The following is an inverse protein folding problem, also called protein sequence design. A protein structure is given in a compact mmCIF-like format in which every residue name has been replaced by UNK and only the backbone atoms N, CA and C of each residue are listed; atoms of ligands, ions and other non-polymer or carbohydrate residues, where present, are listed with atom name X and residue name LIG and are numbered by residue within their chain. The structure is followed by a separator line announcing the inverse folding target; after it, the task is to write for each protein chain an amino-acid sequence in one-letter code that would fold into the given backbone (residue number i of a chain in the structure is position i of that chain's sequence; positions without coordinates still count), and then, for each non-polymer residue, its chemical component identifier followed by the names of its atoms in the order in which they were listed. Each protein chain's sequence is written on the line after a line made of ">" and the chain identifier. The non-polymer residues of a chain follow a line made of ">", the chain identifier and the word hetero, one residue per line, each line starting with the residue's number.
data_IF_842590826145
#
_entry.id   IF_842590826145
#
_cell.length_a   1.000
_cell.length_b   1.000
_cell.length_c   1.000
_cell.angle_alpha   90.00
_cell.angle_beta   90.00
_cell.angle_gamma   90.00
#
_symmetry.space_group_name_H-M   'P 1'
#
loop_
_entity.id
_entity.type
_entity.pdbx_description
1 polymer ?
#
# COMPACT_ATOMS: atom_id res chain seq x y z
N UNK A 1 13.27 52.20 -52.16
CA UNK A 1 14.52 52.09 -52.26
C UNK A 1 15.38 52.21 -51.42
N UNK A 2 15.65 51.46 -50.57
CA UNK A 2 17.26 51.52 -49.60
C UNK A 2 18.03 52.35 -49.59
N UNK A 3 17.96 52.65 -48.30
CA UNK A 3 19.01 53.47 -47.80
C UNK A 3 19.66 54.09 -46.12
N UNK A 4 20.09 53.22 -45.11
CA UNK A 4 20.86 53.04 -44.20
C UNK A 4 20.44 54.31 -43.01
N UNK A 5 20.40 53.63 -41.57
CA UNK A 5 20.34 54.42 -40.35
C UNK A 5 20.80 53.34 -39.07
N UNK A 6 21.49 53.29 -38.84
CA UNK A 6 22.47 52.01 -37.90
C UNK A 6 22.46 53.08 -36.62
N UNK A 7 22.26 52.46 -36.00
CA UNK A 7 22.38 52.89 -34.36
C UNK A 7 22.09 51.83 -33.09
N UNK A 8 23.39 51.80 -32.70
CA UNK A 8 23.88 50.52 -31.64
C UNK A 8 23.00 51.11 -30.37
N UNK A 9 22.30 50.77 -29.71
CA UNK A 9 22.47 50.55 -28.39
C UNK A 9 21.91 49.35 -27.58
N UNK A 10 23.34 48.65 -27.17
CA UNK A 10 23.19 48.44 -25.35
C UNK A 10 22.75 47.03 -25.59
N UNK A 11 22.34 45.79 -25.95
CA UNK A 11 22.09 44.50 -25.18
C UNK A 11 22.11 44.92 -23.51
N UNK A 12 20.95 44.84 -22.70
CA UNK A 12 20.75 44.50 -21.18
C UNK A 12 20.59 43.11 -21.31
N UNK A 13 21.52 42.15 -22.02
CA UNK A 13 21.19 40.79 -21.13
C UNK A 13 21.38 40.37 -19.76
N UNK A 14 20.54 40.71 -19.07
CA UNK A 14 20.22 39.76 -17.63
C UNK A 14 20.38 38.66 -18.15
N UNK A 15 21.30 37.87 -17.84
CA UNK A 15 21.44 36.21 -18.21
C UNK A 15 21.20 35.59 -17.53
N UNK A 16 20.42 34.31 -17.85
CA UNK A 16 19.59 33.46 -17.66
C UNK A 16 20.02 32.87 -16.48
N UNK A 17 21.63 33.12 -15.95
CA UNK A 17 22.41 33.07 -14.86
C UNK A 17 22.02 33.82 -13.80
N UNK A 18 21.85 35.05 -13.94
CA UNK A 18 21.20 36.35 -12.64
C UNK A 18 19.71 35.82 -12.16
N UNK A 19 18.82 35.36 -13.31
CA UNK A 19 17.65 34.63 -13.00
C UNK A 19 17.86 33.71 -12.16
N UNK A 20 18.57 32.23 -12.63
CA UNK A 20 18.65 31.33 -11.96
C UNK A 20 19.71 31.55 -10.59
N UNK A 21 20.33 32.61 -10.57
CA UNK A 21 21.08 32.86 -9.92
C UNK A 21 20.09 33.55 -8.82
N UNK A 22 19.14 34.24 -8.48
CA UNK A 22 17.92 34.76 -7.99
C UNK A 22 17.36 33.38 -7.38
N UNK A 23 16.76 32.76 -8.49
CA UNK A 23 15.87 31.47 -8.07
C UNK A 23 16.59 30.58 -7.01
N UNK A 24 17.99 30.47 -7.17
CA UNK A 24 18.95 29.63 -6.88
C UNK A 24 19.08 30.35 -5.06
N UNK A 25 19.08 31.70 -4.74
CA UNK A 25 19.28 32.33 -4.41
C UNK A 25 18.04 32.45 -3.12
N UNK A 26 17.04 32.52 -3.88
CA UNK A 26 15.29 32.16 -3.49
C UNK A 26 15.60 30.92 -2.49
N UNK A 27 15.54 29.94 -3.46
CA UNK A 27 15.82 28.50 -2.91
C UNK A 27 16.57 28.39 -1.64
N UNK A 28 17.96 28.72 -1.80
CA UNK A 28 19.21 29.00 -1.07
C UNK A 28 18.48 29.30 0.37
N UNK A 29 17.33 30.77 0.49
CA UNK A 29 17.39 31.11 1.77
C UNK A 29 16.03 30.02 2.36
N UNK A 30 15.36 29.58 1.36
CA UNK A 30 14.83 28.34 2.28
C UNK A 30 14.94 27.24 2.71
N UNK A 31 16.54 27.00 2.18
CA UNK A 31 17.27 25.88 2.96
C UNK A 31 19.00 25.79 3.56
N UNK A 32 18.20 27.49 4.40
CA UNK A 32 18.92 27.57 5.59
C UNK A 32 18.67 27.74 6.90
N UNK A 33 18.08 26.58 7.51
CA UNK A 33 18.20 26.26 8.80
C UNK A 33 18.24 24.69 8.90
N UNK A 34 18.94 23.58 9.15
CA UNK A 34 18.96 22.81 9.53
C UNK A 34 19.26 22.51 11.09
N UNK A 35 18.01 23.22 11.49
CA UNK A 35 17.28 23.35 13.03
C UNK A 35 16.13 22.27 13.22
N UNK A 36 16.59 21.09 14.10
CA UNK A 36 15.61 20.49 14.68
C UNK A 36 14.08 21.01 13.94
N UNK A 37 13.31 19.87 13.55
CA UNK A 37 11.51 19.64 13.75
C UNK A 37 11.73 20.00 15.29
N UNK A 38 11.57 20.62 16.14
CA UNK A 38 10.91 21.19 17.31
C UNK A 38 10.75 19.81 17.87
N UNK A 39 11.68 18.77 17.94
CA UNK A 39 11.47 17.43 18.64
C UNK A 39 10.72 17.63 19.93
N UNK A 40 9.82 16.66 19.70
CA UNK A 40 9.31 16.62 20.84
C UNK A 40 10.30 15.96 21.68
N UNK A 41 10.86 16.66 22.46
CA UNK A 41 12.00 16.55 23.07
C UNK A 41 11.64 14.86 24.09
N UNK A 42 10.16 15.23 24.85
CA UNK A 42 10.07 14.04 25.38
C UNK A 42 9.84 12.93 24.89
N UNK A 43 9.72 12.42 23.59
CA UNK A 43 9.81 11.52 22.56
C UNK A 43 10.93 10.87 22.71
N UNK A 44 11.78 11.51 23.01
CA UNK A 44 13.12 10.44 23.12
C UNK A 44 13.48 9.80 24.24
N UNK A 45 12.59 10.03 25.29
CA UNK A 45 12.77 9.60 26.60
C UNK A 45 11.72 8.20 26.69
N UNK A 46 10.46 8.34 25.66
CA UNK A 46 9.49 7.29 25.72
C UNK A 46 9.62 5.85 25.21
N UNK A 47 9.67 4.85 25.96
CA UNK A 47 9.96 3.86 26.00
C UNK A 47 8.45 3.57 24.17
N UNK A 48 9.31 2.80 23.13
CA UNK A 48 8.44 2.55 22.20
C UNK A 48 8.59 3.69 20.99
N UNK A 49 9.24 4.61 21.18
CA UNK A 49 9.85 5.55 20.62
C UNK A 49 11.32 5.97 19.76
N UNK A 50 11.81 5.90 18.65
CA UNK A 50 12.95 5.98 18.00
C UNK A 50 13.14 7.46 17.63
N UNK A 51 14.19 7.79 17.41
CA UNK A 51 14.67 9.32 16.49
C UNK A 51 15.06 8.94 15.16
N UNK A 52 14.99 8.75 14.50
CA UNK A 52 15.71 8.35 12.76
C UNK A 52 15.81 9.70 11.75
N UNK A 53 16.72 9.59 10.80
CA UNK A 53 17.08 10.34 10.34
C UNK A 53 16.24 10.03 8.73
N UNK A 54 15.51 10.58 8.42
CA UNK A 54 14.72 10.35 7.07
C UNK A 54 14.76 11.80 6.16
N UNK A 55 15.28 11.56 4.70
CA UNK A 55 15.41 12.63 3.66
C UNK A 55 16.18 13.66 4.46
N UNK A 56 17.45 13.48 5.30
CA UNK A 56 18.05 14.59 5.99
C UNK A 56 17.32 15.19 7.25
N UNK A 57 16.18 14.86 7.81
CA UNK A 57 15.39 15.50 8.55
C UNK A 57 15.12 14.45 9.81
N UNK A 58 15.38 14.74 10.95
CA UNK A 58 15.22 13.81 12.12
C UNK A 58 14.01 13.95 12.47
N UNK A 59 13.20 12.82 12.89
CA UNK A 59 11.72 12.17 13.24
C UNK A 59 12.04 11.75 14.44
N UNK A 60 10.45 11.36 14.66
CA UNK A 60 10.10 10.31 15.77
C UNK A 60 9.47 9.26 14.85
N UNK A 61 10.03 8.28 15.26
CA UNK A 61 9.37 6.76 15.06
C UNK A 61 8.89 6.09 15.96
N UNK A 62 7.86 5.49 15.63
CA UNK A 62 7.13 4.32 16.38
C UNK A 62 8.03 2.87 16.40
N UNK A 63 8.76 2.18 17.08
CA UNK A 63 8.98 1.19 17.35
C UNK A 63 7.75 0.13 16.96
N UNK A 64 8.30 -0.49 15.93
CA UNK A 64 7.17 -1.62 15.61
C UNK A 64 7.60 -3.18 15.39
N UNK A 65 7.33 -4.10 16.09
CA UNK A 65 8.28 -5.25 15.83
C UNK A 65 7.03 -5.52 14.43
N UNK A 66 8.12 -6.27 13.66
CA UNK A 66 7.83 -6.61 12.00
C UNK A 66 6.49 -5.80 11.15
N UNK A 67 6.75 -4.26 11.37
CA UNK A 67 6.30 -3.67 10.80
C UNK A 67 5.76 -3.90 9.70
N UNK A 68 4.05 -3.45 9.11
CA UNK A 68 3.38 -3.89 8.35
C UNK A 68 2.92 -2.26 7.80
N UNK A 69 3.38 -1.92 6.57
CA UNK A 69 3.04 -0.32 6.84
C UNK A 69 1.45 0.05 6.47
N UNK A 70 1.20 -0.99 5.66
CA UNK A 70 -0.69 -0.98 4.82
C UNK A 70 -1.44 -0.95 6.19
N UNK A 71 -0.81 -2.17 6.99
CA UNK A 71 -1.90 -2.39 8.35
C UNK A 71 -2.42 -1.09 8.91
N UNK A 72 -1.14 -0.61 9.46
CA UNK A 72 -0.66 0.41 10.12
C UNK A 72 -1.73 1.84 9.68
N UNK A 73 -2.03 1.99 7.80
CA UNK A 73 -2.28 3.01 7.44
C UNK A 73 -3.60 2.56 7.53
N UNK A 74 -3.77 1.70 7.05
CA UNK A 74 -5.62 0.85 7.42
C UNK A 74 -6.27 1.15 8.77
N UNK A 75 -5.21 1.21 10.03
CA UNK A 75 -5.43 1.14 11.62
C UNK A 75 -5.82 2.98 11.29
N UNK A 76 -5.06 3.16 11.31
CA UNK A 76 -5.12 5.00 11.16
C UNK A 76 -6.26 5.79 10.43
N UNK A 77 -6.47 5.19 9.13
CA UNK A 77 -7.61 5.61 8.02
C UNK A 77 -9.29 5.50 9.34
N UNK A 78 -9.40 4.02 9.72
CA UNK A 78 -10.09 3.71 10.69
C UNK A 78 -10.39 4.69 11.66
N UNK A 79 -9.23 5.35 12.82
CA UNK A 79 -9.37 5.87 13.51
C UNK A 79 -9.52 7.58 13.54
N UNK A 80 -9.31 7.82 12.23
CA UNK A 80 -10.22 9.22 11.46
C UNK A 80 -11.19 9.20 11.25
N UNK A 81 -11.41 7.84 10.55
CA UNK A 81 -13.17 7.73 10.26
C UNK A 81 -14.05 8.02 11.74
N UNK A 82 -13.76 7.44 12.45
CA UNK A 82 -14.56 7.19 13.90
C UNK A 82 -14.43 8.54 14.65
N UNK A 83 -12.89 8.99 14.72
CA UNK A 83 -12.86 10.61 15.10
C UNK A 83 -13.92 11.43 14.59
N UNK A 84 -14.01 11.60 13.48
CA UNK A 84 -15.19 12.56 12.22
C UNK A 84 -16.28 11.85 12.99
N UNK A 85 -16.75 11.16 12.62
CA UNK A 85 -18.08 10.33 13.25
C UNK A 85 -18.50 11.09 14.43
N UNK A 86 -17.36 11.03 15.70
CA UNK A 86 -17.80 11.20 16.94
C UNK A 86 -17.44 12.87 16.97
N UNK A 87 -16.85 12.95 15.76
CA UNK A 87 -17.15 15.20 16.32
C UNK A 87 -18.33 15.57 15.28
N UNK A 88 -19.27 14.66 14.81
CA UNK A 88 -20.62 14.91 13.86
C UNK A 88 -20.07 15.35 12.45
N UNK A 89 -18.92 14.91 12.03
CA UNK A 89 -18.40 15.61 10.48
C UNK A 89 -18.57 14.58 10.10
N UNK A 90 -19.37 14.67 8.78
CA UNK A 90 -19.51 13.53 7.58
C UNK A 90 -18.66 13.63 6.79
N UNK A 91 -18.25 11.94 6.58
CA UNK A 91 -16.83 11.93 5.92
C UNK A 91 -17.29 10.76 4.75
N UNK A 92 -16.28 9.87 3.47
CA UNK A 92 -16.99 9.20 2.88
C UNK A 92 -15.32 8.55 2.04
N UNK A 93 -15.57 7.49 1.70
CA UNK A 93 -14.16 6.82 1.02
C UNK A 93 -13.93 7.47 -0.52
N UNK A 94 -13.03 7.80 -0.98
CA UNK A 94 -12.96 8.14 -2.27
C UNK A 94 -11.93 7.47 -3.11
N UNK A 95 -11.57 6.43 -2.85
CA UNK A 95 -10.42 5.24 -3.33
C UNK A 95 -11.26 4.32 -4.28
N UNK A 96 -10.45 3.87 -5.29
CA UNK A 96 -11.04 2.55 -6.05
C UNK A 96 -11.09 1.03 -5.00
N UNK A 97 -12.28 0.66 -5.70
CA UNK A 97 -12.26 -0.93 -4.91
C UNK A 97 -11.40 -1.55 -4.54
N UNK A 98 -11.05 -2.17 -3.55
CA UNK A 98 -9.76 -3.14 -3.34
C UNK A 98 -8.79 -2.33 -3.11
N UNK A 99 -8.64 -0.89 -3.20
CA UNK A 99 -6.99 -0.32 -2.91
C UNK A 99 -6.57 0.13 -1.51
N UNK A 100 -5.75 0.06 -1.52
CA UNK A 100 -5.10 0.37 -0.38
C UNK A 100 -4.70 1.95 0.54
N UNK A 101 -5.02 2.52 -0.77
CA UNK A 101 -5.36 4.13 -0.70
C UNK A 101 -6.35 4.72 0.97
N UNK A 102 -6.33 4.87 1.49
CA UNK A 102 -7.11 5.42 2.37
C UNK A 102 -7.30 7.03 2.25
N UNK A 103 -8.20 7.28 1.53
CA UNK A 103 -8.75 8.88 1.11
C UNK A 103 -10.88 9.13 1.62
N UNK A 104 -10.23 9.87 3.19
CA UNK A 104 -11.84 10.36 3.26
C UNK A 104 -11.78 11.83 2.51
N UNK A 105 -13.41 11.72 1.77
CA UNK A 105 -13.92 13.01 1.53
C UNK A 105 -14.71 13.68 2.33
N UNK A 106 -14.43 14.91 3.02
CA UNK A 106 -15.06 15.76 3.91
C UNK A 106 -15.70 16.84 3.15
N UNK A 107 -16.69 17.48 3.58
CA UNK A 107 -16.97 18.83 3.25
C UNK A 107 -15.91 20.36 3.47
N UNK A 108 -16.11 21.28 2.13
CA UNK A 108 -14.99 21.79 2.76
C UNK A 108 -15.69 22.93 3.45
N UNK A 109 -17.12 22.78 4.57
CA UNK A 109 -17.55 23.80 5.70
C UNK A 109 -16.46 23.09 6.57
N UNK A 110 -16.49 21.78 6.98
CA UNK A 110 -16.19 20.80 8.00
C UNK A 110 -14.91 20.71 7.79
N UNK A 111 -13.84 20.87 7.00
CA UNK A 111 -12.66 20.62 7.20
C UNK A 111 -11.45 21.18 7.93
N UNK A 112 -11.72 22.35 8.21
CA UNK A 112 -11.14 22.77 9.07
C UNK A 112 -11.40 22.03 10.81
N UNK A 113 -12.68 21.94 11.19
CA UNK A 113 -12.71 21.15 12.08
C UNK A 113 -12.79 19.64 12.28
N UNK A 114 -12.29 19.06 10.78
CA UNK A 114 -11.94 17.65 10.50
C UNK A 114 -10.19 18.06 10.80
N UNK A 115 -9.09 18.85 10.39
CA UNK A 115 -7.96 19.13 10.59
C UNK A 115 -7.89 19.26 12.32
N UNK A 116 -8.61 20.49 12.81
CA UNK A 116 -8.53 20.87 14.04
C UNK A 116 -8.78 18.89 15.14
N UNK A 117 -9.69 18.24 14.63
CA UNK A 117 -9.82 16.97 15.46
C UNK A 117 -9.10 16.30 15.20
N UNK A 118 -8.49 15.67 14.46
CA UNK A 118 -6.98 14.94 13.99
C UNK A 118 -6.07 15.24 15.16
N UNK A 119 -6.00 16.61 14.97
CA UNK A 119 -4.51 17.42 15.60
C UNK A 119 -4.58 17.12 17.10
N UNK A 120 -6.24 17.61 17.67
CA UNK A 120 -6.46 17.61 18.73
C UNK A 120 -6.02 16.15 19.35
N UNK A 121 -6.94 15.26 18.75
CA UNK A 121 -7.25 14.07 19.41
C UNK A 121 -6.30 12.78 18.92
N UNK A 122 -4.86 13.43 18.14
CA UNK A 122 -3.85 12.69 17.90
C UNK A 122 -2.24 13.35 18.62
N UNK A 123 -2.47 14.54 19.29
CA UNK A 123 -1.50 14.94 20.43
C UNK A 123 -1.23 13.90 21.13
N UNK A 124 0.38 13.81 21.17
CA UNK A 124 0.83 12.54 22.49
C UNK A 124 1.39 11.48 21.34
N UNK A 125 1.10 11.12 20.03
CA UNK A 125 1.01 9.55 19.65
C UNK A 125 2.06 9.75 18.57
N UNK A 126 2.96 10.91 18.17
CA UNK A 126 3.67 11.08 17.29
C UNK A 126 3.25 10.91 16.08
N UNK A 127 2.36 11.36 15.66
CA UNK A 127 1.58 11.38 14.55
C UNK A 127 1.95 12.65 13.48
N UNK A 128 2.26 12.72 12.54
CA UNK A 128 2.76 13.39 11.32
C UNK A 128 1.61 14.38 10.15
N UNK A 129 1.55 15.40 10.40
CA UNK A 129 0.47 16.86 8.89
C UNK A 129 1.37 16.74 7.72
N UNK A 130 1.15 16.57 6.88
CA UNK A 130 1.93 16.86 5.40
C UNK A 130 0.31 17.53 4.82
N UNK A 131 0.30 18.60 4.09
CA UNK A 131 -0.22 19.19 3.90
C UNK A 131 -0.02 19.43 2.36
N UNK A 132 -1.02 19.70 1.18
CA UNK A 132 -0.89 20.41 -0.65
C UNK A 132 -1.75 21.05 -0.21
N UNK A 133 -1.24 22.48 -1.13
CA UNK A 133 0.48 22.75 -2.16
C UNK A 133 1.33 23.08 -1.49
N UNK A 134 1.69 23.20 -0.23
CA UNK A 134 3.07 23.15 0.52
C UNK A 134 3.77 21.94 0.34
N UNK A 135 4.49 22.47 -0.63
CA UNK A 135 6.32 21.52 -0.48
C UNK A 135 6.75 21.05 0.69
N UNK A 136 6.10 21.52 1.93
CA UNK A 136 6.56 21.97 3.31
C UNK A 136 6.24 20.11 3.91
N UNK A 137 8.06 20.12 4.57
CA UNK A 137 8.27 19.21 5.50
C UNK A 137 7.08 18.56 6.51
N UNK A 138 6.93 17.49 6.84
CA UNK A 138 5.84 16.92 7.49
C UNK A 138 6.34 17.01 9.03
N UNK A 139 5.19 18.02 9.13
CA UNK A 139 5.17 18.34 10.82
C UNK A 139 4.47 17.66 11.56
N UNK A 140 4.94 17.38 12.94
CA UNK A 140 4.49 16.60 13.72
C UNK A 140 3.14 17.15 14.39
N UNK A 141 2.39 16.33 14.90
CA UNK A 141 1.13 16.68 15.18
C UNK A 141 0.71 17.62 16.63
N UNK A 142 1.96 17.42 17.48
CA UNK A 142 1.92 17.70 18.58
C UNK A 142 3.05 19.74 17.97
N UNK A 143 3.03 19.62 17.24
CA UNK A 143 4.01 21.13 17.10
C UNK A 143 2.99 22.26 16.10
N UNK A 144 1.98 22.10 15.47
CA UNK A 144 1.49 22.11 14.51
C UNK A 144 0.36 23.27 14.84
N UNK A 145 0.08 24.09 14.42
CA UNK A 145 -1.05 25.24 14.96
C UNK A 145 -1.70 24.61 13.67
N UNK A 146 -3.24 24.11 13.94
CA UNK A 146 -4.29 23.02 13.04
C UNK A 146 -4.90 24.65 12.35
N UNK A 147 -4.89 25.73 12.76
CA UNK A 147 -5.73 26.62 11.87
C UNK A 147 -5.53 27.28 10.79
N UNK A 148 -3.81 26.79 10.68
CA UNK A 148 -2.83 27.05 9.62
C UNK A 148 -3.18 26.24 8.41
N UNK A 149 -3.78 25.15 8.60
CA UNK A 149 -4.11 24.01 7.63
C UNK A 149 -5.40 23.97 6.91
N UNK A 150 -6.19 24.37 7.56
CA UNK A 150 -7.80 24.46 6.97
C UNK A 150 -8.37 25.20 5.45
N UNK A 151 -7.24 25.79 4.86
CA UNK A 151 -6.31 26.58 3.69
C UNK A 151 -6.29 25.36 2.73
N UNK A 152 -5.76 24.42 3.61
CA UNK A 152 -5.04 23.00 2.10
C UNK A 152 -5.93 22.33 1.10
N UNK A 153 -5.09 22.30 0.14
CA UNK A 153 -5.81 21.22 -1.06
C UNK A 153 -6.52 19.71 -0.04
N UNK A 154 -5.61 19.02 0.61
CA UNK A 154 -5.96 18.20 1.58
C UNK A 154 -4.68 18.03 3.01
N UNK A 155 -4.80 17.11 3.37
CA UNK A 155 -4.32 16.66 4.33
C UNK A 155 -3.73 14.59 4.37
N UNK A 156 -2.92 14.58 4.21
CA UNK A 156 -2.04 13.26 4.82
C UNK A 156 -1.51 13.38 6.42
N UNK A 157 -2.25 12.60 6.92
CA UNK A 157 -1.73 11.99 8.42
C UNK A 157 -1.03 10.96 8.19
N UNK A 158 -0.11 10.58 8.99
CA UNK A 158 0.66 9.38 9.32
C UNK A 158 1.92 8.89 10.60
N UNK A 159 2.21 8.01 10.56
CA UNK A 159 3.24 7.72 11.43
C UNK A 159 4.57 7.49 10.84
N UNK A 160 5.39 7.91 11.47
CA UNK A 160 7.12 7.33 11.00
C UNK A 160 7.28 6.33 11.91
N UNK A 161 7.16 4.48 10.88
CA UNK A 161 7.28 3.72 11.55
C UNK A 161 9.09 3.28 11.79
N UNK A 162 9.42 2.63 12.51
CA UNK A 162 10.96 2.14 12.88
C UNK A 162 10.58 0.56 13.11
N UNK A 163 11.08 -0.43 12.23
CA UNK A 163 11.12 -1.72 12.65
C UNK A 163 12.62 -2.32 12.84
N UNK A 164 12.59 -3.38 13.69
CA UNK A 164 13.36 -4.31 14.26
C UNK A 164 14.64 -4.44 13.29
N UNK A 165 14.36 -4.27 12.13
CA UNK A 165 15.69 -4.50 10.83
C UNK A 165 16.30 -3.19 10.25
N UNK A 166 16.07 -2.03 11.12
CA UNK A 166 15.79 -0.87 10.97
C UNK A 166 15.69 -0.34 9.38
N UNK A 167 14.59 -0.82 9.31
CA UNK A 167 13.98 -0.02 8.49
C UNK A 167 12.83 1.05 8.44
N UNK A 168 12.64 2.30 7.78
CA UNK A 168 11.68 3.26 8.33
C UNK A 168 10.96 3.43 7.27
N UNK A 169 9.24 3.41 7.87
CA UNK A 169 8.17 3.89 6.76
C UNK A 169 7.86 4.99 6.81
N UNK A 170 8.00 5.94 5.96
CA UNK A 170 7.05 7.62 5.84
C UNK A 170 5.90 7.92 5.40
N UNK A 171 5.69 8.70 4.45
CA UNK A 171 4.48 9.11 4.21
C UNK A 171 3.51 9.03 2.96
N UNK A 172 4.48 7.32 2.57
CA UNK A 172 3.69 6.77 1.76
C UNK A 172 2.57 5.71 2.49
N UNK A 173 2.39 5.89 3.52
CA UNK A 173 1.31 4.78 4.45
C UNK A 173 0.29 5.93 4.95
N UNK A 174 0.09 7.11 4.33
CA UNK A 174 -0.38 8.17 4.64
C UNK A 174 -2.39 7.59 4.98
N UNK A 175 -3.19 8.16 6.09
CA UNK A 175 -4.40 8.57 5.61
C UNK A 175 -4.98 10.03 5.02
N UNK A 176 -5.24 9.90 4.27
CA UNK A 176 -5.64 11.60 3.53
C UNK A 176 -7.15 12.21 3.77
N UNK A 177 -6.94 13.15 3.88
CA UNK A 177 -8.38 14.18 4.33
C UNK A 177 -7.98 15.04 3.18
N UNK A 178 -9.21 14.84 2.15
CA UNK A 178 -9.44 16.01 1.16
C UNK A 178 -11.13 16.39 1.26
N UNK A 179 -11.15 18.24 1.69
CA UNK A 179 -11.77 19.06 1.33
C UNK A 179 -12.50 18.66 -0.25
N UNK A 180 -14.27 18.79 -0.08
CA UNK A 180 -14.37 18.98 -1.39
C UNK A 180 -15.59 19.92 -1.24
N UNK A 181 -15.65 20.89 -2.54
CA UNK A 181 -16.20 22.04 -2.68
C UNK A 181 -17.54 21.93 -3.34
N UNK A 182 -18.70 22.85 -3.20
CA UNK A 182 -19.82 22.91 -3.70
C UNK A 182 -19.56 23.68 -4.98
N UNK A 183 -20.12 23.05 -5.91
CA UNK A 183 -20.68 23.35 -7.24
C UNK A 183 -21.75 24.23 -7.71
N UNK A 184 -22.22 25.25 -8.53
CA UNK A 184 -23.17 25.85 -9.08
C UNK A 184 -24.46 25.04 -9.71
N UNK A 185 -23.59 23.62 -9.87
CA UNK A 185 -24.54 22.84 -10.01
C UNK A 185 -25.01 22.33 -9.19
N UNK A 186 -24.76 22.12 -8.23
CA UNK A 186 -24.95 21.45 -6.82
C UNK A 186 -24.56 19.92 -6.88
N UNK A 187 -23.32 19.84 -7.00
CA UNK A 187 -22.40 18.70 -7.02
C UNK A 187 -21.19 19.08 -6.24
N UNK A 188 -20.68 18.45 -5.42
CA UNK A 188 -19.15 18.39 -4.76
C UNK A 188 -18.38 18.03 -5.41
N UNK A 189 -17.34 19.00 -5.40
CA UNK A 189 -15.96 18.87 -6.58
C UNK A 189 -14.79 18.80 -5.43
N UNK A 190 -13.84 17.45 -6.36
CA UNK A 190 -12.79 17.12 -5.47
C UNK A 190 -11.66 18.17 -5.31
N UNK A 191 -10.89 19.01 -4.57
CA UNK A 191 -9.70 19.65 -4.45
C UNK A 191 -8.32 18.77 -5.21
N UNK A 192 -8.28 17.36 -4.91
CA UNK A 192 -7.26 16.70 -5.23
C UNK A 192 -7.54 16.61 -6.66
N UNK A 193 -6.90 16.95 -7.75
CA UNK A 193 -6.85 17.21 -8.95
C UNK A 193 -6.15 15.80 -9.69
N UNK A 194 -5.47 14.88 -8.93
CA UNK A 194 -4.96 13.82 -9.04
C UNK A 194 -6.15 12.77 -8.65
N UNK A 195 -6.79 12.94 -7.92
CA UNK A 195 -8.20 11.81 -7.53
C UNK A 195 -8.80 11.19 -8.91
N UNK A 196 -8.97 9.84 -8.72
CA UNK A 196 -9.63 9.33 -10.08
C UNK A 196 -11.12 9.87 -10.15
N UNK A 197 -12.19 9.98 -8.20
CA UNK A 197 -13.03 10.66 -8.55
C UNK A 197 -12.90 12.13 -8.31
N UNK A 198 -13.16 12.71 -9.08
CA UNK A 198 -13.45 14.28 -8.87
C UNK A 198 -14.74 15.29 -8.88
N UNK A 199 -15.78 14.74 -8.83
CA UNK A 199 -16.99 15.16 -8.58
C UNK A 199 -18.33 14.11 -8.46
N UNK A 200 -19.18 14.69 -7.30
CA UNK A 200 -20.06 13.69 -6.85
C UNK A 200 -21.59 14.45 -6.63
N UNK A 201 -22.51 13.94 -6.67
CA UNK A 201 -24.00 15.02 -6.12
C UNK A 201 -23.86 15.63 -4.84
N UNK A 202 -23.81 16.88 -4.58
CA UNK A 202 -24.44 17.47 -3.35
C UNK A 202 -25.23 16.96 -2.60
N UNK A 203 -25.57 15.47 -2.01
CA UNK A 203 -26.95 15.37 -0.92
C UNK A 203 -26.30 15.20 0.27
N UNK A 204 -27.42 16.36 0.83
CA UNK A 204 -27.17 16.01 2.61
C UNK A 204 -28.08 15.82 3.13
N UNK A 205 -27.72 14.21 4.10
CA UNK A 205 -26.40 13.80 4.11
C UNK A 205 -26.20 12.77 2.78
N UNK A 206 -24.73 13.04 2.33
CA UNK A 206 -24.37 12.14 1.04
C UNK A 206 -24.88 10.24 1.77
N UNK A 207 -25.92 9.50 0.64
CA UNK A 207 -25.49 8.19 0.80
C UNK A 207 -24.77 7.38 -0.15
N UNK A 208 -24.35 7.00 1.38
CA UNK A 208 -23.35 5.79 1.66
C UNK A 208 -23.81 4.38 1.23
N UNK A 209 -22.97 3.15 0.78
CA UNK A 209 -23.02 2.12 1.03
C UNK A 209 -21.97 1.82 1.88
N UNK A 210 -21.84 0.54 2.28
CA UNK A 210 -20.95 0.03 3.78
C UNK A 210 -20.32 -0.91 2.44
N UNK A 211 -19.10 -0.94 2.15
CA UNK A 211 -17.88 -1.41 1.59
C UNK A 211 -16.91 -2.68 2.46
N UNK A 212 -17.02 -3.46 2.31
CA UNK A 212 -15.41 -4.38 2.51
C UNK A 212 -14.25 -3.83 1.73
N UNK A 213 -13.11 -3.13 3.17
CA UNK A 213 -12.10 -3.06 2.63
C UNK A 213 -11.19 -4.87 2.45
N UNK A 214 -10.13 -4.67 2.05
CA UNK A 214 -9.19 -5.75 2.05
C UNK A 214 -9.06 -6.18 3.23
N UNK A 215 -9.00 -5.81 4.70
CA UNK A 215 -8.75 -6.06 6.09
C UNK A 215 -9.93 -6.47 6.75
N UNK A 216 -11.06 -6.24 5.85
CA UNK A 216 -12.50 -6.86 6.15
C UNK A 216 -13.23 -5.69 7.20
N UNK A 217 -12.48 -4.11 7.29
CA UNK A 217 -13.32 -3.24 7.59
C UNK A 217 -14.25 -2.96 6.63
N UNK A 218 -14.95 -2.36 7.67
CA UNK A 218 -16.33 -1.39 6.35
C UNK A 218 -16.05 -0.03 5.90
N UNK A 219 -15.85 0.50 4.82
CA UNK A 219 -15.94 2.05 4.90
C UNK A 219 -17.00 2.78 4.30
N UNK A 220 -17.79 3.55 4.83
CA UNK A 220 -18.52 4.26 3.88
C UNK A 220 -18.36 5.14 2.21
N UNK A 221 -18.98 4.47 1.64
CA UNK A 221 -18.28 5.15 0.03
C UNK A 221 -19.68 5.37 -0.77
N UNK A 222 -19.46 6.76 -1.29
CA UNK A 222 -21.22 7.46 -2.13
C UNK A 222 -21.51 6.23 -2.69
N UNK A 223 -22.66 6.10 -2.12
CA UNK A 223 -23.25 5.07 -3.25
C UNK A 223 -23.79 5.14 -4.95
N UNK A 224 -23.64 6.21 -5.40
CA UNK A 224 -23.28 6.83 -6.89
C UNK A 224 -22.04 5.95 -7.43
N UNK A 225 -21.14 5.67 -6.49
CA UNK A 225 -19.92 5.13 -6.61
C UNK A 225 -19.72 3.43 -5.96
N UNK A 226 -20.94 2.97 -5.81
CA UNK A 226 -20.91 1.64 -5.35
C UNK A 226 -20.57 0.49 -5.90
N UNK A 227 -21.09 1.16 -7.62
CA UNK A 227 -20.63 0.11 -8.64
C UNK A 227 -19.33 0.25 -8.96
N UNK A 228 -18.62 -0.22 -9.39
CA UNK A 228 -16.85 -0.55 -9.79
C UNK A 228 -17.25 0.18 -11.67
N UNK A 229 -16.11 1.31 -11.23
CA UNK A 229 -15.85 1.55 -12.37
C UNK A 229 -15.16 0.66 -13.61
N UNK A 230 -14.93 1.38 -14.96
CA UNK A 230 -14.33 0.53 -15.74
C UNK A 230 -12.66 0.23 -15.50
N UNK A 231 -12.08 1.10 -14.75
CA UNK A 231 -10.71 1.05 -13.95
C UNK A 231 -10.78 0.15 -12.67
N UNK A 232 -11.99 -0.57 -12.47
CA UNK A 232 -11.89 -1.93 -11.05
C UNK A 232 -12.31 -2.98 -11.73
N UNK A 233 -12.02 -3.81 -10.64
CA UNK A 233 -11.95 -5.16 -10.93
C UNK A 233 -13.11 -5.63 -10.67
N UNK A 234 -14.42 -5.88 -11.33
CA UNK A 234 -15.74 -6.17 -10.77
C UNK A 234 -15.92 -7.46 -10.31
N UNK A 235 -15.04 -8.48 -10.67
CA UNK A 235 -15.47 -9.73 -10.71
C UNK A 235 -14.21 -10.32 -9.48
N UNK A 236 -14.67 -11.83 -8.61
CA UNK A 236 -13.68 -12.34 -7.77
C UNK A 236 -12.09 -12.23 -9.03
N UNK A 237 -11.14 -12.38 -8.19
CA UNK A 237 -9.87 -12.92 -8.63
C UNK A 237 -9.10 -13.53 -7.25
N UNK A 238 -8.86 -14.65 -7.13
CA UNK A 238 -8.39 -15.84 -6.45
C UNK A 238 -6.64 -16.37 -6.95
N UNK A 239 -5.82 -16.08 -6.18
CA UNK A 239 -4.18 -16.59 -6.63
C UNK A 239 -4.22 -18.13 -5.86
N UNK A 240 -3.70 -18.49 -7.16
CA UNK A 240 -3.18 -20.18 -6.83
C UNK A 240 -1.87 -19.79 -7.08
N UNK A 241 -0.55 -20.67 -5.72
CA UNK A 241 0.13 -20.72 -5.70
C UNK A 241 0.93 -21.76 -5.68
N UNK A 242 1.79 -22.33 -5.97
CA UNK A 242 2.22 -23.75 -5.93
C UNK A 242 3.47 -23.75 -5.31
N UNK A 243 3.89 -24.31 -4.06
CA UNK A 243 5.41 -25.01 -3.59
C UNK A 243 4.97 -26.08 -2.91
N UNK A 244 6.50 -26.29 -2.70
CA UNK A 244 6.98 -27.65 -1.83
C UNK A 244 8.05 -27.01 -1.58
N UNK A 245 8.35 -27.93 -0.31
CA UNK A 245 9.86 -27.87 1.35
C UNK A 245 10.24 -28.93 0.71
N UNK A 246 11.51 -28.59 -0.34
CA UNK A 246 12.54 -30.08 -0.70
C UNK A 246 13.50 -30.29 0.55
N UNK A 247 13.16 -29.23 1.53
CA UNK A 247 14.20 -29.91 3.04
C UNK A 247 13.22 -31.32 3.89
N UNK A 248 11.75 -31.62 3.72
CA UNK A 248 10.89 -32.60 4.24
C UNK A 248 11.24 -33.39 3.99
N UNK A 249 11.75 -34.56 4.81
CA UNK A 249 12.43 -36.11 4.96
C UNK A 249 11.07 -36.87 4.24
N UNK A 250 9.62 -36.34 4.61
CA UNK A 250 9.21 -36.92 4.14
C UNK A 250 8.58 -36.86 2.87
N UNK A 251 8.66 -35.89 2.43
CA UNK A 251 8.71 -35.65 0.71
C UNK A 251 9.34 -35.98 0.16
N UNK A 252 11.05 -36.22 0.57
CA UNK A 252 12.23 -36.85 -0.26
C UNK A 252 11.29 -38.19 -0.47
N UNK A 253 11.24 -38.54 0.64
CA UNK A 253 11.28 -39.92 0.86
C UNK A 253 9.84 -40.62 0.30
N UNK A 254 9.01 -39.69 -0.29
CA UNK A 254 7.99 -40.63 -1.59
C UNK A 254 8.41 -39.89 -2.49
N UNK A 255 9.40 -39.21 -3.13
CA UNK A 255 9.72 -39.00 -4.53
C UNK A 255 10.79 -39.97 -4.54
N UNK A 256 11.55 -39.68 -3.57
CA UNK A 256 12.73 -41.08 -3.94
C UNK A 256 12.12 -42.37 -4.81
N UNK A 257 11.08 -42.52 -3.74
CA UNK A 257 10.70 -44.25 -4.02
C UNK A 257 10.16 -44.36 -5.48
N UNK A 258 9.36 -42.74 -5.83
CA UNK A 258 8.77 -43.07 -7.22
C UNK A 258 9.80 -43.73 -8.24
N UNK A 259 11.12 -42.20 -7.93
CA UNK A 259 12.20 -42.35 -8.84
C UNK A 259 13.16 -43.59 -9.23
N UNK A 260 12.97 -44.15 -7.52
CA UNK A 260 13.54 -45.59 -7.88
C UNK A 260 12.84 -46.39 -8.59
N UNK A 261 11.79 -46.39 -8.65
CA UNK A 261 10.46 -47.30 -9.64
C UNK A 261 10.45 -47.29 -10.38
N UNK A 262 10.70 -46.05 -11.52
CA UNK A 262 10.38 -45.89 -12.92
C UNK A 262 11.62 -46.17 -13.53
N UNK A 263 13.22 -46.48 -13.09
CA UNK A 263 14.33 -46.92 -13.84
C UNK A 263 14.14 -47.33 -15.22
N UNK A 264 14.58 -45.67 -15.89
CA UNK A 264 15.23 -45.26 -17.14
C UNK A 264 16.51 -44.57 -16.66
N UNK A 265 17.80 -44.71 -17.14
CA UNK A 265 19.12 -44.36 -16.90
C UNK A 265 18.93 -43.07 -16.75
N UNK A 266 19.47 -42.19 -15.92
CA UNK A 266 19.58 -40.65 -15.83
C UNK A 266 20.48 -39.68 -17.11
N UNK A 267 19.85 -38.66 -18.18
CA UNK A 267 20.53 -38.23 -18.46
C UNK A 267 21.06 -37.24 -17.89
N UNK A 268 22.29 -36.99 -18.28
CA UNK A 268 23.19 -35.50 -17.38
C UNK A 268 21.89 -34.47 -17.34
N UNK A 269 21.20 -33.99 -18.25
CA UNK A 269 20.36 -32.79 -18.14
C UNK A 269 19.31 -33.12 -16.87
N UNK A 270 19.54 -34.09 -16.48
CA UNK A 270 18.33 -34.13 -15.27
C UNK A 270 19.19 -33.59 -13.35
N UNK A 271 20.51 -33.98 -13.68
CA UNK A 271 21.25 -33.27 -12.54
C UNK A 271 21.42 -32.11 -12.08
N UNK A 272 21.46 -31.18 -13.16
CA UNK A 272 21.01 -29.58 -13.39
C UNK A 272 19.11 -29.42 -12.78
N UNK A 273 18.11 -29.96 -12.82
CA UNK A 273 17.17 -29.94 -12.59
C UNK A 273 17.25 -30.59 -10.90
N UNK A 274 17.86 -31.26 -10.95
CA UNK A 274 17.78 -31.94 -9.05
C UNK A 274 18.80 -31.00 -8.29
N UNK A 275 19.40 -30.41 -8.42
CA UNK A 275 20.56 -29.38 -8.14
C UNK A 275 19.97 -28.88 -6.67
N UNK A 276 20.97 -28.89 -5.46
CA UNK A 276 20.17 -28.81 -4.32
C UNK A 276 19.76 -26.99 -4.36
N UNK A 277 20.89 -26.32 -5.03
CA UNK A 277 20.46 -25.28 -4.54
C UNK A 277 19.47 -23.91 -5.07
N UNK A 278 18.50 -24.60 -6.48
CA UNK A 278 17.52 -24.38 -6.55
C UNK A 278 15.85 -25.08 -5.86
N UNK A 279 16.07 -25.66 -4.89
CA UNK A 279 15.14 -26.00 -3.91
C UNK A 279 14.51 -25.48 -2.63
N UNK A 280 15.87 -25.04 -1.93
CA UNK A 280 16.09 -24.38 -0.93
C UNK A 280 15.22 -23.24 -0.82
N UNK A 281 14.19 -23.67 0.18
CA UNK A 281 12.99 -22.03 0.93
C UNK A 281 14.59 -21.09 1.83
N UNK A 282 14.24 -20.12 1.00
CA UNK A 282 14.88 -18.45 1.51
C UNK A 282 13.88 -17.92 1.83
N UNK A 283 12.54 -18.26 2.22
CA UNK A 283 11.42 -17.28 2.89
C UNK A 283 10.67 -16.64 1.28
N UNK A 284 11.30 -17.06 -0.08
CA UNK A 284 10.79 -16.39 -1.14
C UNK A 284 8.97 -16.64 -1.24
N UNK A 285 8.59 -17.52 -0.83
CA UNK A 285 6.85 -17.57 -0.32
C UNK A 285 6.16 -16.60 0.36
N UNK A 286 6.82 -16.91 1.55
CA UNK A 286 6.79 -15.86 2.43
C UNK A 286 7.00 -14.52 2.30
N UNK A 287 7.84 -14.10 1.15
CA UNK A 287 7.98 -12.81 0.50
C UNK A 287 6.71 -12.61 -0.62
N UNK A 288 7.02 -13.31 -1.05
CA UNK A 288 5.35 -13.33 -2.22
C UNK A 288 4.37 -12.71 -1.89
N UNK A 289 3.97 -13.83 -0.98
CA UNK A 289 2.89 -13.49 -0.33
C UNK A 289 2.64 -12.06 0.37
N UNK A 290 3.54 -11.80 1.50
CA UNK A 290 3.76 -9.95 1.63
C UNK A 290 3.43 -9.46 0.52
N UNK A 291 4.18 -8.90 -1.04
CA UNK A 291 4.25 -8.25 -2.15
C UNK A 291 2.88 -8.76 -2.68
N UNK A 292 2.20 -9.72 -2.44
CA UNK A 292 0.84 -9.87 -3.00
C UNK A 292 -0.45 -9.25 -2.06
N UNK A 293 0.04 -9.03 -0.71
CA UNK A 293 -0.77 -8.19 0.51
C UNK A 293 -0.28 -6.93 -0.29
N UNK A 294 0.71 -6.59 -0.54
CA UNK A 294 1.25 -5.07 -0.58
C UNK A 294 0.59 -4.48 -1.80
N UNK A 295 0.19 -5.04 -2.56
CA UNK A 295 0.07 -4.65 -4.31
C UNK A 295 -1.33 -5.29 -4.87
N UNK A 296 -1.10 -6.60 -4.11
CA UNK A 296 -2.71 -7.46 -4.52
C UNK A 296 -3.64 -7.23 -4.16
N UNK A 297 -4.35 -6.19 -3.43
CA UNK A 297 -5.09 -5.81 -2.13
C UNK A 297 -6.84 -6.39 -2.91
N UNK A 298 -6.98 -6.78 -4.16
CA UNK A 298 -7.81 -7.06 -4.94
C UNK A 298 -8.25 -8.43 -5.02
N UNK A 299 -7.26 -9.20 -4.39
CA UNK A 299 -7.22 -10.83 -4.26
C UNK A 299 -8.16 -11.66 -3.16
N UNK A 300 -8.89 -12.01 -3.49
CA UNK A 300 -10.19 -12.24 -2.55
C UNK A 300 -9.43 -13.94 -1.54
N UNK A 301 -9.25 -15.17 -2.56
CA UNK A 301 -8.35 -15.95 -2.00
C UNK A 301 -7.05 -16.28 -2.31
N UNK A 302 -5.87 -17.03 -1.39
CA UNK A 302 -4.86 -17.53 -2.10
C UNK A 302 -5.04 -18.56 -1.80
N UNK A 303 -5.40 -19.75 -2.76
CA UNK A 303 -4.59 -21.16 -2.97
C UNK A 303 -3.25 -21.72 -2.51
N UNK A 304 -2.68 -22.33 -1.78
CA UNK A 304 -1.49 -22.61 -1.48
C UNK A 304 -1.54 -24.18 -1.86
N UNK A 305 -1.48 -24.73 -2.82
CA UNK A 305 -0.98 -26.55 -3.53
C UNK A 305 0.26 -26.71 -3.07
N UNK A 306 -0.04 -27.43 -2.26
CA UNK A 306 1.08 -28.39 -1.82
C UNK A 306 1.08 -30.01 -1.85
N UNK A 307 1.91 -30.80 -1.57
CA UNK A 307 2.34 -32.03 -1.29
C UNK A 307 2.40 -32.07 0.21
N UNK A 308 1.25 -32.36 1.20
CA UNK A 308 0.63 -32.61 2.01
C UNK A 308 1.77 -31.93 3.33
N UNK A 309 2.43 -30.28 2.84
CA UNK A 309 2.82 -29.33 2.97
C UNK A 309 1.76 -28.44 4.18
N UNK A 310 3.04 -27.66 4.61
CA UNK A 310 2.56 -26.34 4.92
C UNK A 310 3.40 -25.79 5.82
N UNK A 311 3.71 -24.45 5.17
CA UNK A 311 4.39 -24.01 5.72
C UNK A 311 4.66 -23.29 7.02
N UNK A 312 5.65 -23.37 7.65
CA UNK A 312 5.54 -22.96 9.20
C UNK A 312 5.22 -22.04 9.80
N UNK A 313 5.52 -20.58 9.32
CA UNK A 313 5.44 -19.39 9.21
C UNK A 313 3.71 -18.84 8.93
N UNK A 314 3.11 -19.65 8.40
CA UNK A 314 1.44 -19.50 7.92
C UNK A 314 0.62 -19.58 9.03
N UNK A 315 -0.27 -18.78 9.38
CA UNK A 315 -1.00 -18.69 10.63
C UNK A 315 -2.27 -19.55 9.91
N UNK A 316 -2.52 -20.42 11.00
CA UNK A 316 -3.64 -21.94 10.81
C UNK A 316 -5.22 -20.97 10.91
N UNK A 317 -5.09 -19.59 11.21
CA UNK A 317 -6.58 -18.85 11.64
C UNK A 317 -7.12 -18.33 9.95
N UNK A 318 -5.89 -18.07 9.26
CA UNK A 318 -5.97 -17.20 8.27
C UNK A 318 -7.07 -17.85 7.80
N UNK A 319 -8.02 -16.82 6.95
CA UNK A 319 -9.51 -17.17 6.02
C UNK A 319 -9.19 -16.88 4.83
N UNK A 320 -7.53 -16.08 4.88
CA UNK A 320 -7.47 -15.83 3.37
C UNK A 320 -6.37 -16.78 2.30
N UNK A 321 -6.34 -17.98 2.78
CA UNK A 321 -5.01 -18.72 3.09
C UNK A 321 -5.41 -20.11 2.94
N UNK A 322 -6.16 -21.16 1.88
CA UNK A 322 -6.46 -22.20 1.58
C UNK A 322 -5.36 -22.95 1.38
N UNK A 323 -4.91 -24.16 1.91
CA UNK A 323 -4.12 -24.85 1.92
C UNK A 323 -4.98 -25.90 1.02
N UNK A 324 -4.27 -26.79 -0.17
CA UNK A 324 -4.86 -27.29 -1.19
C UNK A 324 -3.89 -28.65 -1.50
N UNK A 325 -4.35 -29.95 -0.99
CA UNK A 325 -3.44 -30.99 -0.94
C UNK A 325 -3.40 -31.04 -3.09
N UNK A 326 -2.31 -31.14 -3.45
CA UNK A 326 -2.69 -31.24 -5.42
C UNK A 326 -2.97 -32.73 -5.56
N UNK A 327 -3.05 -33.88 -4.82
CA UNK A 327 -3.75 -34.95 -4.75
C UNK A 327 -5.13 -34.89 -4.73
N UNK A 328 -6.04 -33.86 -4.26
CA UNK A 328 -7.79 -33.43 -4.24
C UNK A 328 -7.74 -32.75 -5.16
N UNK A 329 -6.93 -32.70 -6.47
CA UNK A 329 -7.25 -31.93 -7.72
C UNK A 329 -6.88 -32.68 -8.62
N UNK A 330 -6.60 -34.17 -8.81
CA UNK A 330 -6.34 -34.80 -9.62
C UNK A 330 -7.82 -35.10 -10.21
N UNK A 331 -8.33 -35.34 -11.57
CA UNK A 331 -9.29 -35.91 -11.72
C UNK A 331 -9.15 -37.47 -11.76
N UNK A 332 -7.82 -38.05 -11.98
CA UNK A 332 -7.65 -39.64 -12.40
C UNK A 332 -6.79 -39.95 -10.81
N UNK A 333 -6.78 -40.31 -9.67
CA UNK A 333 -6.03 -40.15 -8.65
C UNK A 333 -5.04 -41.65 -9.11
N UNK A 334 -5.50 -42.10 -9.80
CA UNK A 334 -4.56 -43.69 -10.35
C UNK A 334 -3.06 -42.99 -10.80
N UNK A 335 -3.03 -42.06 -11.21
CA UNK A 335 -1.36 -41.15 -11.52
C UNK A 335 -0.80 -41.26 -10.53
N UNK A 336 -1.39 -40.77 -9.33
CA UNK A 336 -0.40 -39.94 -7.95
C UNK A 336 0.07 -41.63 -7.60
N UNK A 337 1.50 -41.38 -7.09
CA UNK A 337 1.89 -39.66 -6.63
C UNK A 337 2.35 -39.22 -7.55
N UNK A 338 2.44 -37.70 -8.01
CA UNK A 338 3.48 -37.10 -9.27
C UNK A 338 3.73 -35.57 -8.50
N UNK A 339 5.12 -35.78 -8.74
CA UNK A 339 6.32 -34.62 -8.62
C UNK A 339 6.27 -34.29 -9.74
N UNK A 340 5.44 -34.26 -11.17
CA UNK A 340 5.80 -32.83 -12.04
C UNK A 340 4.79 -31.91 -11.75
N UNK A 341 5.36 -30.76 -12.26
CA UNK A 341 4.57 -29.39 -11.87
C UNK A 341 3.51 -29.06 -12.95
N UNK A 342 3.83 -29.16 -14.14
CA UNK A 342 2.72 -29.10 -15.43
C UNK A 342 2.04 -30.17 -14.93
N UNK A 343 2.24 -30.93 -14.81
CA UNK A 343 1.03 -32.63 -14.68
C UNK A 343 -0.36 -31.66 -13.38
N UNK A 344 0.84 -31.44 -12.01
CA UNK A 344 -0.75 -30.81 -10.90
C UNK A 344 -0.55 -29.33 -11.99
N UNK A 345 -0.11 -28.21 -12.16
CA UNK A 345 -0.87 -27.03 -13.31
C UNK A 345 -1.96 -27.46 -13.73
N UNK A 346 -2.33 -28.25 -14.67
CA UNK A 346 -3.21 -28.75 -15.41
C UNK A 346 -4.14 -29.25 -14.77
N UNK A 347 -4.27 -29.50 -13.66
CA UNK A 347 -5.25 -29.91 -12.86
C UNK A 347 -6.31 -28.58 -11.69
N UNK A 348 -5.49 -27.37 -11.84
CA UNK A 348 -5.84 -26.48 -10.29
C UNK A 348 -6.71 -26.15 -10.80
N UNK A 349 -7.30 -25.83 -12.19
CA UNK A 349 -8.79 -25.04 -12.44
C UNK A 349 -9.82 -26.22 -11.40
N UNK A 350 -9.44 -27.13 -11.18
CA UNK A 350 -10.27 -28.09 -10.08
C UNK A 350 -10.09 -28.19 -8.56
N UNK A 351 -9.86 -27.12 -8.10
CA UNK A 351 -9.51 -26.55 -6.62
C UNK A 351 -11.33 -26.22 -6.61
N UNK A 352 -11.18 -26.75 -5.32
CA UNK A 352 -13.01 -26.55 -5.11
C UNK A 352 -13.31 -24.84 -4.34
N UNK A 353 -14.37 -24.13 -4.97
CA UNK A 353 -14.26 -22.92 -4.67
C UNK A 353 -13.44 -21.73 -5.20
N UNK A 354 -12.42 -22.09 -6.37
CA UNK A 354 -11.48 -21.08 -6.87
C UNK A 354 -12.62 -20.36 -8.11
N UNK A 355 -12.66 -19.09 -8.38
CA UNK A 355 -13.10 -18.35 -8.40
C UNK A 355 -12.76 -18.94 -10.70
N UNK A 356 -13.59 -18.35 -11.16
CA UNK A 356 -13.71 -18.11 -12.82
C UNK A 356 -12.43 -17.34 -13.18
N UNK A 357 -11.88 -16.41 -12.53
CA UNK A 357 -10.83 -15.42 -12.97
C UNK A 357 -9.59 -15.64 -11.60
N UNK A 358 -8.08 -16.54 -12.35
CA UNK A 358 -7.25 -16.62 -10.68
C UNK A 358 -5.99 -16.56 -11.39
N UNK A 359 -5.21 -16.15 -10.66
CA UNK A 359 -3.74 -15.80 -11.19
C UNK A 359 -3.25 -17.34 -10.88
N UNK A 360 -2.28 -17.78 -11.73
CA UNK A 360 -1.26 -18.80 -11.05
C UNK A 360 0.39 -17.86 -10.87
N UNK A 361 1.00 -18.79 -9.74
CA UNK A 361 2.13 -17.93 -9.19
C UNK A 361 2.75 -19.25 -9.24
N UNK A 362 4.33 -18.89 -9.46
CA UNK A 362 5.17 -19.50 -8.49
C UNK A 362 5.29 -19.00 -7.11
N UNK A 363 6.04 -19.70 -6.18
CA UNK A 363 6.26 -18.62 -4.72
C UNK A 363 7.71 -17.64 -4.82
N UNK A 364 8.20 -18.02 -5.84
CA UNK A 364 9.25 -16.34 -6.04
C UNK A 364 8.77 -15.61 -6.83
N UNK A 365 7.42 -15.61 -7.62
CA UNK A 365 7.12 -14.01 -7.51
C UNK A 365 6.46 -13.14 -6.99
N UNK A 366 7.08 -12.07 -7.52
CA UNK A 366 7.28 -11.08 -6.45
C UNK A 366 5.83 -9.64 -7.40
N UNK A 367 4.94 -9.21 -6.41
CA UNK A 367 4.40 -7.78 -6.74
C UNK A 367 4.85 -6.79 -6.34
N UNK A 368 4.20 -5.52 -7.14
CA UNK A 368 5.42 -4.07 -7.33
C UNK A 368 4.61 -3.48 -7.36
#
# INVERSE_FOLDING_TARGET
>A
MIGCGVNQDERSGGSMSELMAGLKMLARRVLRRPGLLPLGSEYRRRPGFSVVRVNGLEVVARDVVAAQPWHQSAQLARRCQQLFADAGIECWAIHPLGSRVFEWGVRRSDYARAVQTVSREFTGEALYLKAKPSIGVPTLVDDLDPAALGSASFIDVFQYVHDQWGRVFPDYVACRVVPWDPSDRGTLVCRDREAVIQEIEDLSPIPVVQVPSWDGASLPRPAILAEPDPSEVAFPIDAVYMWVDDSDPAWCARRDAVVEGTAEPESDSDSEAQAPARYRDRGELRASFRSLELYAPWIRTIYLVTDRQRPSWLDPKSSRVVIVDHRDIFEDPSVLPSFNSHAIESQLQRIPGLSEYYLYLNDDVLFN
#
